data_IF_539825172471
#
_entry.id   IF_539825172471
#
_cell.length_a   1.000
_cell.length_b   1.000
_cell.length_c   1.000
_cell.angle_alpha   90.00
_cell.angle_beta   90.00
_cell.angle_gamma   90.00
#
_symmetry.space_group_name_H-M   'P 1'
#
loop_
_entity.id
_entity.type
_entity.pdbx_description
1 polymer ?
#
# COMPACT_ATOMS: atom_id res chain seq x y z
N UNK A 1 -6.95 22.23 -20.58
CA UNK A 1 -6.97 20.82 -20.92
C UNK A 1 -8.71 20.33 -19.82
N UNK A 2 -9.11 19.45 -20.77
CA UNK A 2 -10.07 18.91 -21.15
C UNK A 2 -10.45 17.89 -19.50
N UNK A 3 -11.47 18.19 -19.10
CA UNK A 3 -11.51 17.69 -17.80
C UNK A 3 -12.00 16.34 -18.67
N UNK A 4 -11.66 14.84 -18.54
CA UNK A 4 -11.90 13.66 -18.66
C UNK A 4 -13.41 13.66 -18.62
N UNK A 5 -14.42 13.29 -19.76
CA UNK A 5 -15.68 12.94 -19.47
C UNK A 5 -16.13 11.93 -18.57
N UNK A 6 -17.02 11.83 -17.67
CA UNK A 6 -17.46 11.31 -17.11
C UNK A 6 -17.83 9.88 -17.63
N UNK A 7 -16.99 8.67 -17.58
CA UNK A 7 -17.38 7.41 -18.42
C UNK A 7 -18.65 6.12 -17.59
N UNK A 8 -19.35 5.59 -17.72
CA UNK A 8 -19.86 4.64 -16.96
C UNK A 8 -20.10 3.23 -18.09
N UNK A 9 -20.04 2.11 -16.78
CA UNK A 9 -19.56 0.37 -17.04
C UNK A 9 -20.41 -0.07 -16.11
N UNK A 10 -20.87 -1.17 -16.67
CA UNK A 10 -20.88 -2.34 -15.07
C UNK A 10 -20.18 -3.69 -15.35
N UNK A 11 -20.08 -3.98 -14.15
CA UNK A 11 -19.06 -4.97 -13.68
C UNK A 11 -19.10 -6.27 -13.08
N UNK A 12 -18.94 -7.18 -13.22
CA UNK A 12 -19.42 -7.88 -12.13
C UNK A 12 -17.79 -8.23 -11.18
N UNK A 13 -18.29 -8.35 -9.74
CA UNK A 13 -17.13 -7.83 -8.99
C UNK A 13 -16.93 -9.20 -9.09
N UNK A 14 -15.43 -9.86 -9.32
CA UNK A 14 -14.52 -11.12 -9.03
C UNK A 14 -13.81 -11.16 -7.79
N UNK A 15 -14.02 -12.10 -7.27
CA UNK A 15 -12.90 -12.49 -5.96
C UNK A 15 -11.59 -13.41 -6.83
N UNK A 16 -10.60 -12.61 -6.36
CA UNK A 16 -9.46 -12.62 -6.89
C UNK A 16 -8.65 -13.89 -6.27
N UNK A 17 -7.89 -14.98 -6.80
CA UNK A 17 -7.55 -16.20 -6.32
C UNK A 17 -6.30 -15.89 -5.61
N UNK A 18 -5.95 -14.25 -5.62
CA UNK A 18 -4.05 -13.84 -5.14
C UNK A 18 -4.37 -14.20 -3.44
N UNK A 19 -2.97 -14.48 -2.89
CA UNK A 19 -3.61 -14.68 -1.63
C UNK A 19 -3.78 -13.24 -1.00
N UNK A 20 -4.18 -12.70 -1.15
CA UNK A 20 -4.69 -11.28 -0.79
C UNK A 20 -6.45 -11.41 -0.56
N UNK A 21 -6.94 -12.07 -0.98
CA UNK A 21 -8.58 -11.99 -1.15
C UNK A 21 -9.15 -10.93 -1.50
N UNK A 22 -8.53 -10.03 -2.53
CA UNK A 22 -8.77 -8.68 -2.90
C UNK A 22 -10.52 -9.28 -3.59
N UNK A 23 -11.38 -7.79 -3.68
CA UNK A 23 -12.36 -7.68 -4.42
C UNK A 23 -12.22 -6.90 -5.67
N UNK A 24 -12.45 -7.33 -6.78
CA UNK A 24 -11.84 -6.37 -8.06
C UNK A 24 -13.21 -6.59 -9.02
N UNK A 25 -13.24 -5.07 -10.15
CA UNK A 25 -13.63 -5.00 -11.29
C UNK A 25 -13.29 -4.30 -12.15
N UNK A 26 -12.85 -5.08 -13.59
CA UNK A 26 -12.63 -5.21 -14.18
C UNK A 26 -13.15 -4.02 -15.33
N UNK A 27 -11.82 -3.20 -16.01
CA UNK A 27 -12.76 -2.02 -16.62
C UNK A 27 -12.75 -2.93 -18.28
N UNK A 28 -14.20 -2.43 -19.05
CA UNK A 28 -13.90 -2.48 -20.46
C UNK A 28 -12.54 -2.59 -21.16
N UNK A 29 -12.09 -3.49 -22.28
CA UNK A 29 -11.29 -2.46 -22.97
C UNK A 29 -11.38 -1.20 -23.67
N UNK A 30 -10.23 -0.69 -23.59
CA UNK A 30 -10.24 0.98 -24.20
C UNK A 30 -10.86 1.51 -23.54
N UNK A 31 -11.65 1.29 -22.24
CA UNK A 31 -11.97 2.23 -21.62
C UNK A 31 -11.32 3.68 -20.75
N UNK A 32 -10.20 3.71 -20.82
CA UNK A 32 -9.18 4.50 -20.64
C UNK A 32 -8.02 5.50 -22.02
N UNK A 33 -8.30 4.65 -23.21
CA UNK A 33 -8.06 5.27 -24.79
C UNK A 33 -7.85 6.66 -24.63
N UNK A 34 -8.42 7.05 -24.55
CA UNK A 34 -8.87 8.51 -24.48
C UNK A 34 -8.12 9.44 -23.32
N UNK A 35 -7.77 9.07 -22.29
CA UNK A 35 -7.25 9.11 -21.14
C UNK A 35 -5.33 9.34 -21.38
N UNK A 36 -5.11 10.78 -20.86
CA UNK A 36 -4.04 11.34 -21.11
C UNK A 36 -3.24 10.39 -19.75
N UNK A 37 -3.01 9.54 -19.65
CA UNK A 37 -2.99 8.99 -18.20
C UNK A 37 -1.78 7.72 -18.24
N UNK A 38 -0.78 7.27 -17.41
CA UNK A 38 0.24 6.58 -17.29
C UNK A 38 -0.57 5.64 -17.07
N UNK A 39 0.29 3.92 -16.92
CA UNK A 39 -0.48 2.36 -15.96
C UNK A 39 -1.22 2.11 -15.36
N UNK A 40 -1.34 3.38 -14.44
CA UNK A 40 -1.92 3.43 -13.15
C UNK A 40 -2.56 4.39 -13.09
N UNK A 41 -3.84 5.03 -13.89
CA UNK A 41 -4.92 6.24 -14.05
C UNK A 41 -5.50 6.17 -12.44
N UNK A 42 -5.31 7.54 -11.98
CA UNK A 42 -6.27 7.76 -10.88
C UNK A 42 -7.35 8.10 -11.17
N UNK A 43 -8.42 7.89 -10.52
CA UNK A 43 -10.15 8.10 -10.90
C UNK A 43 -10.86 8.66 -9.97
N UNK A 44 -11.19 8.75 -9.67
CA UNK A 44 -12.65 9.59 -9.07
C UNK A 44 -14.24 9.08 -9.83
N UNK A 45 -14.94 9.13 -8.57
CA UNK A 45 -16.18 8.03 -9.24
C UNK A 45 -16.83 7.75 -8.33
N UNK A 46 -18.43 6.50 -8.88
CA UNK A 46 -19.24 6.32 -7.87
C UNK A 46 -19.20 4.74 -8.10
N UNK A 47 -19.49 3.68 -7.43
CA UNK A 47 -20.25 2.51 -7.42
C UNK A 47 -21.49 1.91 -6.83
N UNK A 48 -22.66 1.92 -7.72
CA UNK A 48 -23.92 2.25 -7.48
C UNK A 48 -24.41 3.55 -6.36
N UNK A 49 -23.56 4.84 -6.62
CA UNK A 49 -24.16 5.78 -6.60
C UNK A 49 -22.67 6.32 -4.81
N UNK A 50 -22.07 4.94 -4.38
CA UNK A 50 -21.63 5.47 -3.11
C UNK A 50 -20.05 5.86 -4.00
N UNK A 51 -19.62 7.83 -3.80
CA UNK A 51 -18.44 8.44 -3.96
C UNK A 51 -16.90 7.81 -3.90
N UNK A 52 -16.20 7.34 -4.36
CA UNK A 52 -15.14 6.99 -4.43
C UNK A 52 -13.96 7.88 -4.50
N UNK A 53 -12.90 7.92 -4.75
CA UNK A 53 -11.22 8.41 -5.35
C UNK A 53 -10.36 7.03 -5.14
N UNK A 54 -9.47 6.47 -6.18
CA UNK A 54 -8.78 5.14 -6.40
C UNK A 54 -7.78 5.16 -7.43
N UNK A 55 -7.17 4.45 -8.06
CA UNK A 55 -6.41 4.31 -8.62
C UNK A 55 -6.44 2.66 -9.30
N UNK A 56 -6.30 2.78 -10.77
CA UNK A 56 -6.63 2.34 -11.38
C UNK A 56 -5.55 1.00 -11.42
N UNK A 57 -5.58 -0.14 -11.47
CA UNK A 57 -4.35 -1.28 -11.92
C UNK A 57 -3.94 -2.12 -12.91
N UNK A 58 -2.75 -2.55 -13.53
CA UNK A 58 -2.80 -3.26 -14.44
C UNK A 58 -2.66 -4.72 -14.11
N UNK A 59 -2.97 -5.69 -14.81
CA UNK A 59 -3.06 -7.12 -14.21
C UNK A 59 -1.61 -7.68 -14.80
N UNK A 60 -1.03 -6.79 -15.78
CA UNK A 60 0.04 -7.20 -16.94
C UNK A 60 -0.16 -7.79 -17.60
N UNK A 61 -1.53 -8.07 -18.47
CA UNK A 61 -1.66 -8.62 -19.71
C UNK A 61 -2.63 -7.56 -20.27
N UNK A 62 -2.82 -6.35 -20.35
CA UNK A 62 -3.64 -5.43 -20.88
C UNK A 62 -4.90 -4.86 -19.92
N UNK A 63 -5.44 -5.72 -19.23
CA UNK A 63 -6.42 -5.08 -18.81
C UNK A 63 -6.23 -4.36 -17.03
N UNK A 64 -6.76 -3.43 -17.32
CA UNK A 64 -7.26 -2.66 -16.14
C UNK A 64 -8.11 -2.90 -15.34
N UNK A 65 -7.94 -2.83 -13.75
CA UNK A 65 -8.96 -3.14 -13.01
C UNK A 65 -8.90 -2.15 -11.93
N UNK A 66 -9.97 -2.05 -10.91
CA UNK A 66 -10.26 -1.33 -10.02
C UNK A 66 -10.47 -2.31 -8.99
N UNK A 67 -9.67 -1.96 -7.17
CA UNK A 67 -9.83 -2.28 -6.35
C UNK A 67 -11.33 -2.38 -5.59
N UNK A 68 -12.12 -2.81 -5.06
CA UNK A 68 -13.34 -2.89 -4.53
C UNK A 68 -12.82 -3.26 -3.10
N UNK A 69 -12.73 -2.15 -2.45
CA UNK A 69 -12.44 -2.36 -0.75
C UNK A 69 -13.71 -2.63 0.09
N UNK A 70 -13.25 -3.16 1.06
CA UNK A 70 -14.42 -3.37 2.33
C UNK A 70 -15.17 -1.96 2.61
N UNK A 71 -15.20 -1.03 2.53
CA UNK A 71 -15.76 0.05 2.76
C UNK A 71 -16.81 0.49 1.23
N UNK A 72 -16.39 0.49 0.38
CA UNK A 72 -16.94 0.27 -1.12
C UNK A 72 -17.97 -0.80 -1.10
N UNK A 73 -17.94 -1.63 -1.20
CA UNK A 73 -18.72 -3.26 -0.85
C UNK A 73 -19.69 -2.94 0.38
N UNK A 74 -19.48 -2.43 1.50
CA UNK A 74 -20.80 -2.31 1.87
C UNK A 74 -21.44 -1.14 1.88
N UNK A 75 -21.08 -0.12 1.33
CA UNK A 75 -21.45 1.31 1.56
C UNK A 75 -22.32 0.96 -0.03
N UNK A 76 -21.63 0.56 -0.99
CA UNK A 76 -22.62 0.48 -2.40
C UNK A 76 -23.35 -0.86 -2.57
N UNK A 77 -23.81 -1.83 -1.62
CA UNK A 77 -23.86 -3.02 -1.16
C UNK A 77 -24.14 -3.98 -1.83
N UNK A 78 -22.66 -4.29 -2.35
CA UNK A 78 -22.03 -5.32 -3.17
C UNK A 78 -21.38 -6.20 -2.40
N UNK A 79 -21.31 -7.71 -3.22
CA UNK A 79 -20.13 -8.79 -2.83
C UNK A 79 -19.64 -9.34 -4.42
N UNK A 80 -19.11 -9.99 -4.05
CA UNK A 80 -18.00 -10.61 -4.59
C UNK A 80 -19.26 -11.65 -5.89
N UNK A 81 -18.72 -11.53 -7.02
CA UNK A 81 -20.15 -11.96 -7.88
C UNK A 81 -21.30 -10.89 -7.77
N UNK A 82 -21.46 -10.28 -7.27
CA UNK A 82 -22.63 -9.03 -7.53
C UNK A 82 -22.54 -8.13 -9.25
N UNK A 83 -22.91 -7.88 -9.90
CA UNK A 83 -22.91 -6.92 -10.85
C UNK A 83 -22.88 -5.46 -9.68
N UNK A 84 -22.44 -4.89 -10.35
CA UNK A 84 -22.37 -3.26 -9.89
C UNK A 84 -22.14 -1.93 -11.61
N UNK A 85 -22.73 -1.17 -10.87
CA UNK A 85 -22.64 -0.12 -11.75
C UNK A 85 -21.57 1.23 -11.22
N UNK A 86 -20.58 1.63 -12.00
CA UNK A 86 -19.28 2.60 -12.26
C UNK A 86 -19.57 3.48 -13.07
N UNK A 87 -19.30 4.71 -12.37
CA UNK A 87 -19.01 5.54 -13.11
C UNK A 87 -17.49 6.23 -12.82
N UNK A 88 -16.79 6.44 -13.75
CA UNK A 88 -15.92 7.06 -13.49
C UNK A 88 -15.51 8.25 -14.21
N UNK A 89 -14.48 9.34 -14.06
CA UNK A 89 -13.34 10.29 -14.18
C UNK A 89 -12.10 10.36 -14.04
N UNK A 90 -11.19 10.97 -15.13
CA UNK A 90 -10.27 11.04 -14.46
C UNK A 90 -9.91 11.80 -13.12
N UNK A 91 -8.63 11.41 -12.15
CA UNK A 91 -8.60 12.44 -10.93
C UNK A 91 -7.63 13.11 -11.15
N UNK A 92 -7.37 14.45 -11.87
CA UNK A 92 -6.45 15.46 -11.37
C UNK A 92 -5.86 15.81 -10.63
N UNK A 93 -7.36 16.04 -9.69
CA UNK A 93 -6.72 16.75 -8.48
C UNK A 93 -5.96 16.69 -7.65
N UNK A 94 -5.09 17.46 -7.00
CA UNK A 94 -4.15 16.84 -6.13
C UNK A 94 -4.77 16.53 -5.26
N UNK A 95 -3.67 15.62 -4.37
CA UNK A 95 -4.78 14.41 -3.40
C UNK A 95 -3.55 15.13 -2.04
N UNK A 96 -3.62 16.25 -1.57
CA UNK A 96 -2.70 16.30 0.12
C UNK A 96 -3.02 15.62 1.04
N UNK A 97 -1.89 15.49 1.86
CA UNK A 97 -2.86 14.94 3.27
C UNK A 97 -2.38 16.01 4.52
N UNK A 98 -3.75 16.23 4.96
CA UNK A 98 -3.02 17.00 6.19
C UNK A 98 -2.49 16.32 7.70
N UNK A 99 -1.42 16.61 7.80
CA UNK A 99 -0.90 15.14 8.89
C UNK A 99 -1.32 16.24 10.37
N UNK A 100 -1.68 15.28 11.18
CA UNK A 100 -2.35 16.02 12.08
C UNK A 100 -0.83 16.40 12.91
N UNK A 101 -1.70 17.59 14.02
CA UNK A 101 -0.53 18.30 14.64
C UNK A 101 0.48 17.24 16.07
N UNK A 102 -0.31 16.72 16.38
CA UNK A 102 0.28 15.42 17.12
C UNK A 102 1.66 14.78 16.60
N UNK A 103 1.03 14.52 15.22
CA UNK A 103 2.47 13.70 14.42
C UNK A 103 3.09 14.55 13.64
N UNK A 104 2.78 15.89 13.44
CA UNK A 104 4.11 16.76 13.23
C UNK A 104 4.95 16.93 14.21
N UNK A 105 5.07 17.14 15.56
CA UNK A 105 4.97 17.41 16.87
C UNK A 105 6.47 16.02 16.56
N UNK A 106 6.13 14.85 16.78
CA UNK A 106 6.72 13.74 16.39
C UNK A 106 7.90 13.66 15.17
N UNK A 107 7.41 14.14 14.11
CA UNK A 107 8.38 14.49 13.11
C UNK A 107 9.03 15.06 13.54
N UNK A 108 9.03 16.71 14.10
CA UNK A 108 9.62 17.82 14.37
C UNK A 108 10.62 17.01 15.24
N UNK A 109 10.89 16.16 16.27
CA UNK A 109 12.26 15.97 16.88
C UNK A 109 12.89 15.34 16.41
N UNK A 110 12.99 14.69 15.32
CA UNK A 110 14.24 14.12 14.56
C UNK A 110 14.32 13.98 13.58
N UNK A 111 15.03 14.97 12.65
CA UNK A 111 15.60 15.65 11.58
C UNK A 111 15.32 14.41 10.48
N UNK A 112 16.38 13.65 10.51
CA UNK A 112 16.67 12.63 10.07
C UNK A 112 15.07 11.63 9.56
N UNK A 113 14.80 11.76 10.49
CA UNK A 113 13.12 10.66 10.38
C UNK A 113 12.15 11.83 9.55
N UNK A 114 12.40 12.69 9.70
CA UNK A 114 11.06 14.05 8.61
C UNK A 114 11.61 13.54 7.46
N UNK A 115 12.93 13.95 7.27
CA UNK A 115 13.69 13.91 5.59
C UNK A 115 12.99 12.41 5.04
N UNK A 116 13.36 11.54 5.72
CA UNK A 116 12.67 9.77 5.52
C UNK A 116 11.23 9.61 5.40
N UNK A 117 10.33 10.44 5.78
CA UNK A 117 8.48 10.11 6.08
C UNK A 117 8.45 11.34 4.94
N UNK A 118 9.14 12.75 4.09
CA UNK A 118 8.99 12.72 3.06
C UNK A 118 8.94 12.01 1.81
N UNK A 119 9.88 10.80 1.87
CA UNK A 119 10.48 10.17 0.45
C UNK A 119 9.42 9.04 0.75
N UNK A 120 8.15 9.07 1.43
CA UNK A 120 7.16 8.15 1.97
C UNK A 120 5.98 8.35 0.93
N UNK A 121 5.56 6.99 0.14
CA UNK A 121 4.18 7.85 -1.07
C UNK A 121 3.36 8.51 -0.44
N UNK A 122 1.95 9.21 -0.78
CA UNK A 122 1.34 9.30 -0.31
C UNK A 122 0.14 9.18 0.59
N UNK A 123 0.03 7.12 -0.18
CA UNK A 123 -1.01 6.38 0.54
C UNK A 123 -0.76 5.91 1.86
N UNK A 124 0.71 6.26 2.55
CA UNK A 124 1.22 5.73 3.21
C UNK A 124 1.48 7.08 4.62
N UNK A 125 1.34 8.21 4.09
CA UNK A 125 1.10 9.03 4.51
C UNK A 125 -0.26 9.43 5.48
N UNK A 126 -1.21 9.56 4.11
CA UNK A 126 -2.62 8.99 4.40
C UNK A 126 -3.51 8.25 5.22
N UNK A 127 -2.77 7.23 5.23
CA UNK A 127 -2.68 5.82 5.95
C UNK A 127 -2.54 6.46 7.53
N UNK A 128 -1.21 6.92 7.84
CA UNK A 128 -0.50 7.50 9.47
C UNK A 128 -1.88 8.60 9.86
N UNK A 129 -2.02 9.07 8.93
CA UNK A 129 -2.89 10.55 9.06
C UNK A 129 -3.70 9.91 9.96
N UNK A 130 -4.81 9.38 9.13
CA UNK A 130 -6.07 8.83 9.53
C UNK A 130 -6.45 8.07 10.26
N UNK A 131 -5.42 6.87 11.37
CA UNK A 131 -5.01 6.53 12.05
C UNK A 131 -4.43 6.95 13.19
N UNK A 132 -3.80 8.30 13.15
CA UNK A 132 -3.61 9.43 14.42
C UNK A 132 -4.53 10.28 14.44
N UNK A 133 -5.54 10.77 13.15
CA UNK A 133 -6.20 11.42 13.56
C UNK A 133 -7.87 10.95 14.42
N UNK A 134 -7.94 9.30 13.87
CA UNK A 134 -9.63 8.35 14.28
C UNK A 134 -9.83 8.30 15.56
N UNK A 135 -8.37 8.26 16.90
CA UNK A 135 -9.39 8.36 17.99
C UNK A 135 -9.26 10.14 18.53
N UNK A 136 -11.17 10.02 19.05
CA UNK A 136 -11.42 11.27 19.76
C UNK A 136 -11.23 12.47 20.72
N UNK A 137 -10.05 11.60 21.26
CA UNK A 137 -9.40 12.91 22.65
C UNK A 137 -7.88 12.59 22.07
N UNK A 138 -8.01 14.11 22.23
CA UNK A 138 -6.16 14.44 21.67
C UNK A 138 -5.13 13.33 22.89
N UNK A 139 -5.46 12.72 24.01
CA UNK A 139 -4.38 12.27 24.79
C UNK A 139 -4.27 11.11 23.91
N UNK A 140 -5.40 10.49 23.08
CA UNK A 140 -5.22 9.05 22.55
C UNK A 140 -4.90 9.14 20.98
N UNK A 141 -4.58 10.51 20.72
CA UNK A 141 -3.89 10.66 19.36
C UNK A 141 -2.47 10.70 18.98
N UNK A 142 -2.18 11.52 20.71
CA UNK A 142 -1.10 11.88 20.27
C UNK A 142 -0.33 10.04 21.12
N UNK A 143 -0.64 9.54 22.22
CA UNK A 143 -0.32 8.37 22.23
C UNK A 143 0.24 7.87 20.56
N UNK A 144 -1.04 7.78 20.07
CA UNK A 144 -0.86 7.10 18.42
C UNK A 144 -0.07 7.64 17.46
N UNK A 145 0.54 8.89 17.64
CA UNK A 145 1.56 9.46 17.03
C UNK A 145 3.07 8.74 17.72
N UNK A 146 2.66 9.09 18.99
CA UNK A 146 4.09 8.62 19.58
C UNK A 146 4.81 6.65 18.97
N UNK A 147 3.22 6.05 19.13
CA UNK A 147 3.41 4.56 18.71
C UNK A 147 3.91 4.65 17.38
N UNK A 148 3.23 5.54 16.14
CA UNK A 148 3.68 5.58 14.89
C UNK A 148 5.13 5.79 14.73
N UNK A 149 5.79 6.91 15.10
CA UNK A 149 7.01 7.95 15.11
C UNK A 149 7.57 6.66 15.80
N UNK A 150 7.80 5.69 16.86
CA UNK A 150 8.68 4.43 17.07
C UNK A 150 8.72 3.44 16.03
N UNK A 151 7.44 3.42 15.15
CA UNK A 151 7.33 1.91 13.69
C UNK A 151 8.43 3.08 13.09
N UNK A 152 8.01 3.97 12.58
CA UNK A 152 9.08 4.73 11.65
C UNK A 152 10.37 5.00 11.96
N UNK A 153 10.55 5.44 12.98
CA UNK A 153 12.30 5.20 13.12
C UNK A 153 12.89 3.84 13.36
N UNK A 154 12.22 3.14 13.94
CA UNK A 154 12.72 1.31 13.62
C UNK A 154 12.49 0.78 11.77
N UNK A 155 11.63 1.41 11.74
CA UNK A 155 11.98 1.16 9.80
C UNK A 155 12.76 1.90 8.92
N UNK A 156 13.26 3.52 9.40
CA UNK A 156 13.91 4.28 8.85
C UNK A 156 15.94 3.44 9.40
N UNK A 157 15.85 3.13 10.87
CA UNK A 157 17.00 2.38 10.61
C UNK A 157 17.29 0.87 10.57
N UNK A 158 15.71 0.37 10.44
CA UNK A 158 16.20 -1.02 9.38
C UNK A 158 16.22 -0.91 8.29
N UNK A 159 15.97 -0.02 7.16
CA UNK A 159 16.62 -0.02 5.77
C UNK A 159 17.99 0.04 5.77
N UNK A 160 18.86 1.04 6.78
CA UNK A 160 20.03 1.33 7.15
C UNK A 160 20.77 -0.18 7.37
N UNK A 161 20.20 -0.15 8.78
CA UNK A 161 20.89 -1.92 9.52
C UNK A 161 19.73 -3.11 9.58
N UNK A 162 20.46 -4.31 9.04
CA UNK A 162 19.35 -5.49 9.42
C UNK A 162 18.56 -5.46 10.34
N UNK A 163 17.51 -5.59 10.77
CA UNK A 163 16.63 -5.72 12.03
C UNK A 163 17.61 -7.33 12.55
N UNK A 164 17.60 -7.02 14.44
CA UNK A 164 18.06 -8.26 14.73
C UNK A 164 16.93 -9.52 14.55
N UNK A 165 16.10 -9.49 14.73
CA UNK A 165 15.02 -10.32 13.99
C UNK A 165 15.66 -11.11 12.54
N UNK A 166 15.88 -9.92 11.80
CA UNK A 166 16.37 -11.07 10.38
C UNK A 166 17.64 -11.32 10.07
N UNK A 167 18.59 -10.31 11.08
CA UNK A 167 19.78 -11.11 11.26
C UNK A 167 20.46 -12.63 11.66
N UNK A 168 19.35 -12.61 12.63
CA UNK A 168 18.88 -14.35 13.25
C UNK A 168 18.48 -15.27 12.23
N UNK A 169 17.69 -14.77 11.43
CA UNK A 169 16.87 -15.84 10.19
C UNK A 169 18.33 -15.75 9.18
N UNK A 170 18.65 -14.48 9.20
CA UNK A 170 20.05 -15.04 7.93
C UNK A 170 21.36 -15.34 8.47
N UNK A 171 21.58 -15.46 9.59
CA UNK A 171 23.04 -16.58 9.95
C UNK A 171 22.56 -18.28 9.58
N UNK A 172 21.03 -18.28 10.01
CA UNK A 172 20.18 -19.71 9.52
C UNK A 172 20.16 -20.07 8.00
N UNK A 173 20.07 -18.76 7.44
CA UNK A 173 19.80 -18.89 6.11
C UNK A 173 20.41 -17.77 4.87
N UNK A 174 21.66 -18.13 4.80
CA UNK A 174 22.69 -17.25 3.94
C UNK A 174 22.24 -16.84 2.44
N UNK A 175 21.50 -17.81 1.90
CA UNK A 175 20.86 -17.34 1.19
C UNK A 175 19.64 -15.77 0.91
N UNK A 176 19.13 -16.08 1.98
CA UNK A 176 17.96 -14.85 2.39
C UNK A 176 19.40 -13.54 2.80
N UNK A 177 20.39 -13.69 2.96
CA UNK A 177 20.81 -12.51 2.96
C UNK A 177 21.09 -11.97 1.61
N UNK A 178 21.67 -12.65 0.68
CA UNK A 178 22.05 -12.72 -0.47
C UNK A 178 20.85 -11.84 -1.62
N UNK A 179 19.39 -12.42 -1.23
CA UNK A 179 17.95 -11.86 -1.72
C UNK A 179 17.90 -10.62 -0.70
N UNK A 180 18.01 -10.26 0.33
CA UNK A 180 17.54 -9.04 1.28
C UNK A 180 18.18 -8.06 0.73
N UNK A 181 19.79 -8.08 0.35
CA UNK A 181 20.68 -7.44 -0.20
C UNK A 181 20.24 -6.64 -1.78
N UNK A 182 19.79 -7.61 -2.41
CA UNK A 182 19.01 -7.76 -4.19
C UNK A 182 17.85 -6.57 -3.93
N UNK A 183 17.21 -6.72 -2.73
CA UNK A 183 15.96 -5.91 -2.57
C UNK A 183 16.39 -4.26 -2.94
N UNK A 184 15.10 -4.27 -3.30
CA UNK A 184 15.17 -2.55 -3.66
C UNK A 184 14.71 -1.21 -2.52
N UNK A 185 14.84 -0.46 -2.14
CA UNK A 185 14.05 -0.20 -0.78
C UNK A 185 13.20 0.18 -0.58
N UNK A 186 12.12 -0.01 -1.88
CA UNK A 186 10.67 -0.18 -1.13
C UNK A 186 9.86 -1.32 -0.86
N UNK A 187 10.96 -2.57 -1.92
CA UNK A 187 10.89 -4.17 -1.22
C UNK A 187 11.12 -4.14 0.33
N UNK A 188 12.43 -3.95 0.89
CA UNK A 188 12.64 -3.45 2.18
C UNK A 188 11.46 -3.12 2.65
N UNK A 189 11.47 -1.86 2.74
CA UNK A 189 10.17 -0.69 3.74
C UNK A 189 9.20 -1.66 3.73
N UNK A 190 8.49 -2.31 2.81
CA UNK A 190 7.31 -3.07 2.98
C UNK A 190 7.23 -4.36 3.47
N UNK A 191 8.32 -4.75 3.91
CA UNK A 191 9.03 -6.11 4.95
C UNK A 191 8.96 -5.36 6.19
N UNK A 192 9.71 -4.45 6.73
CA UNK A 192 10.14 -3.42 7.65
C UNK A 192 9.19 -2.97 8.35
N UNK A 193 7.73 -2.33 7.75
CA UNK A 193 6.86 -2.34 7.65
C UNK A 193 5.70 -3.10 8.26
N UNK A 194 5.88 -4.36 7.80
CA UNK A 194 5.27 -5.64 8.09
C UNK A 194 5.56 -5.72 9.56
N UNK A 195 6.89 -6.57 9.60
CA UNK A 195 7.90 -6.33 10.88
C UNK A 195 7.32 -5.63 12.33
N UNK A 196 7.25 -4.39 12.31
CA UNK A 196 7.40 -3.18 13.12
C UNK A 196 5.77 -2.55 13.29
N UNK A 197 5.07 -2.97 12.27
CA UNK A 197 3.52 -2.53 12.80
C UNK A 197 2.87 -3.78 13.82
N UNK A 198 3.09 -4.61 13.22
CA UNK A 198 2.80 -5.57 14.72
C UNK A 198 3.20 -5.51 16.01
N UNK A 199 2.47 -5.57 16.85
CA UNK A 199 3.23 -5.56 18.31
C UNK A 199 3.49 -7.09 18.79
N UNK A 200 2.46 -7.99 18.60
CA UNK A 200 2.37 -9.57 19.00
C UNK A 200 3.96 -9.99 18.64
N UNK A 201 4.90 -10.57 19.53
CA UNK A 201 5.79 -11.36 18.78
C UNK A 201 5.60 -12.53 17.85
N UNK A 202 4.37 -13.38 17.94
CA UNK A 202 4.05 -14.45 16.70
C UNK A 202 3.73 -13.74 14.96
N UNK A 203 3.08 -11.93 15.39
CA UNK A 203 2.52 -11.66 14.01
C UNK A 203 4.01 -11.26 13.52
N UNK A 204 4.43 -10.89 14.63
CA UNK A 204 6.47 -10.48 14.02
C UNK A 204 6.70 -11.58 13.23
N UNK A 205 7.28 -12.45 13.73
CA UNK A 205 7.95 -13.83 13.34
C UNK A 205 7.22 -13.99 12.15
N UNK A 206 6.12 -14.01 11.99
CA UNK A 206 5.39 -14.88 10.45
C UNK A 206 5.76 -13.54 9.23
N UNK A 207 6.08 -12.29 9.99
CA UNK A 207 6.15 -11.09 9.21
C UNK A 207 7.77 -11.04 8.57
N UNK A 208 8.78 -11.74 9.70
CA UNK A 208 10.10 -11.81 9.08
C UNK A 208 9.96 -12.93 8.55
N UNK A 209 9.08 -14.05 8.63
CA UNK A 209 9.28 -15.47 7.89
C UNK A 209 8.86 -14.86 6.61
N UNK A 210 8.16 -14.37 5.71
CA UNK A 210 7.33 -14.01 4.70
C UNK A 210 8.37 -13.27 4.35
N UNK A 211 9.43 -12.29 4.94
CA UNK A 211 10.73 -11.19 4.02
C UNK A 211 11.85 -12.39 4.08
N UNK A 212 12.02 -13.43 4.40
CA UNK A 212 13.39 -14.42 3.98
C UNK A 212 12.49 -15.24 2.75
N UNK A 213 11.13 -15.44 2.87
CA UNK A 213 10.76 -16.28 1.73
C UNK A 213 10.89 -15.31 0.54
N UNK A 214 10.54 -14.05 0.63
CA UNK A 214 11.01 -13.40 -1.01
C UNK A 214 12.12 -13.31 -1.02
N UNK A 215 12.81 -13.05 0.21
CA UNK A 215 14.72 -12.93 0.24
C UNK A 215 15.13 -14.04 -0.46
N UNK A 216 14.97 -15.37 -0.31
CA UNK A 216 15.27 -16.77 -1.07
C UNK A 216 14.83 -16.85 -2.25
N UNK A 217 13.56 -16.15 -2.48
CA UNK A 217 12.79 -16.20 -4.00
C UNK A 217 13.83 -15.22 -5.01
N UNK A 218 14.06 -13.90 -3.87
CA UNK A 218 15.22 -12.74 -5.01
C UNK A 218 16.30 -13.45 -5.51
N UNK A 219 16.83 -14.22 -4.51
CA UNK A 219 18.33 -14.55 -4.81
C UNK A 219 18.27 -16.00 -5.70
N UNK A 220 17.09 -16.48 -5.46
CA UNK A 220 17.15 -18.00 -6.78
C UNK A 220 16.48 -17.23 -8.24
N UNK A 221 16.54 -16.21 -8.10
CA UNK A 221 15.94 -15.85 -9.53
C UNK A 221 17.19 -15.17 -10.14
N UNK A 222 18.15 -14.65 -8.88
CA UNK A 222 19.60 -14.03 -9.81
C UNK A 222 20.53 -15.12 -10.29
N UNK A 223 20.26 -16.30 -9.60
CA UNK A 223 20.85 -17.32 -10.02
C UNK A 223 20.87 -18.54 -11.33
N UNK A 224 19.51 -17.97 -12.01
CA UNK A 224 19.05 -18.54 -13.49
C UNK A 224 19.21 -17.89 -14.50
N UNK A 225 19.79 -16.70 -14.90
CA UNK A 225 20.45 -16.30 -15.65
C UNK A 225 21.40 -16.19 -16.28
N UNK A 226 21.72 -17.38 -16.11
CA UNK A 226 23.66 -17.33 -16.72
C UNK A 226 22.81 -18.97 -17.02
N UNK A 227 22.98 -19.39 -18.01
CA UNK A 227 23.25 -20.22 -19.12
C UNK A 227 22.78 -20.05 -20.22
#
# INVERSE_FOLDING_TARGET
MTKAAKKRFKATLVAEKSGLGWTVAYLPAGFTDDWDAGATPKVRGEINGFAFRTSLFSNGKGALYLLVNKRMQKEAKVVAGALAEFTLELDEDERTVVVPAEMKRVLQGEAALRRWWEKLPYSFHKYVADQVAAPKSEAARRRRAEDFGEILLNMMEGERETPPILEAAFVRTPLARAGWEKMTPAQRRGHLWGIFYYKSPESRQKRAQKAIDEAVRIAKKGTGGEV
#
